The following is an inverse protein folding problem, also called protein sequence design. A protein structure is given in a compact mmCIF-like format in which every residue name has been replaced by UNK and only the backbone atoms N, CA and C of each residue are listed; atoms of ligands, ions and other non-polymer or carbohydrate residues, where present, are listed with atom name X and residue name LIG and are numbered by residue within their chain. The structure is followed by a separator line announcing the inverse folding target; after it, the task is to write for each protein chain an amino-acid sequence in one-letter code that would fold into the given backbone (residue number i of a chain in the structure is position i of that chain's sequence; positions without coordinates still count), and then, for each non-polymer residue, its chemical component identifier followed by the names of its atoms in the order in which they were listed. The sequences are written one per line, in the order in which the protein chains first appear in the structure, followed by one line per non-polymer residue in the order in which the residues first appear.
data_IF_387815582509
#
_entry.id   IF_387815582509
#
_cell.length_a   1.000
_cell.length_b   1.000
_cell.length_c   1.000
_cell.angle_alpha   90.00
_cell.angle_beta   90.00
_cell.angle_gamma   90.00
#
_symmetry.space_group_name_H-M   'P 1'
#
loop_
_entity.id
_entity.type
_entity.pdbx_description
1 polymer ?
#
# COMPACT_ATOMS: atom_id res chain seq x y z
N UNK A 1 11.88 -32.16 4.10
CA UNK A 1 12.00 -30.89 3.73
C UNK A 1 11.35 -30.38 5.50
N UNK A 2 12.40 -29.42 5.84
CA UNK A 2 11.82 -28.98 7.54
C UNK A 2 11.27 -27.21 7.16
N UNK A 3 9.89 -27.09 7.19
CA UNK A 3 9.45 -26.51 7.48
C UNK A 3 9.89 -24.80 7.66
N UNK A 4 9.72 -24.00 6.69
CA UNK A 4 10.19 -22.90 7.26
C UNK A 4 9.66 -21.96 8.57
N UNK A 5 10.09 -21.25 9.55
CA UNK A 5 8.77 -20.33 10.05
C UNK A 5 7.90 -19.76 9.28
N UNK A 6 6.56 -19.89 10.56
CA UNK A 6 5.06 -19.60 10.03
C UNK A 6 5.00 -18.05 9.74
N UNK A 7 4.63 -18.17 8.64
CA UNK A 7 3.92 -16.73 7.64
C UNK A 7 3.36 -16.37 9.09
N UNK A 8 3.35 -14.99 9.35
CA UNK A 8 2.58 -14.34 9.92
C UNK A 8 2.15 -12.98 9.81
N UNK A 9 1.12 -12.51 9.83
CA UNK A 9 0.56 -11.18 9.17
C UNK A 9 0.38 -11.55 7.95
N UNK A 10 -0.14 -10.25 7.39
CA UNK A 10 -0.35 -9.97 5.95
C UNK A 10 0.40 -8.45 5.40
N UNK A 11 0.49 -8.89 3.98
CA UNK A 11 1.35 -7.89 2.91
C UNK A 11 0.53 -6.25 2.96
N UNK A 12 -0.04 -5.59 2.93
CA UNK A 12 -0.34 -4.57 2.13
C UNK A 12 -0.05 -3.86 0.71
N UNK A 13 -0.67 -4.32 -0.57
CA UNK A 13 -0.16 -3.38 -1.57
C UNK A 13 -1.29 -3.07 -2.08
N UNK A 14 -0.68 -1.73 -2.92
CA UNK A 14 -2.12 -1.15 -3.57
C UNK A 14 -1.37 -0.66 -4.86
N UNK A 15 -2.75 -1.04 -5.76
CA UNK A 15 -1.63 -0.50 -7.86
C UNK A 15 -2.64 0.67 -8.15
N UNK A 16 -2.06 1.00 -8.88
CA UNK A 16 -2.41 2.54 -9.21
C UNK A 16 -3.29 2.13 -10.38
N UNK A 17 -4.82 2.50 -10.29
CA UNK A 17 -5.36 2.69 -11.57
C UNK A 17 -5.97 3.88 -12.01
N UNK A 18 -5.90 3.66 -13.71
CA UNK A 18 -6.22 5.57 -14.46
C UNK A 18 -7.66 6.31 -13.28
N UNK A 19 -7.32 7.44 -13.24
CA UNK A 19 -8.28 8.56 -12.54
C UNK A 19 -9.90 8.38 -13.44
N UNK A 20 -10.64 8.02 -12.77
CA UNK A 20 -12.03 8.27 -13.01
C UNK A 20 -12.41 7.01 -13.81
N UNK A 21 -11.22 5.82 -12.84
CA UNK A 21 -11.81 4.40 -13.79
C UNK A 21 -12.37 3.49 -12.40
N UNK A 22 -12.51 3.74 -11.40
CA UNK A 22 -13.00 3.29 -10.09
C UNK A 22 -13.89 2.55 -10.00
N UNK A 23 -15.20 2.97 -10.81
CA UNK A 23 -16.66 2.44 -11.10
C UNK A 23 -16.35 1.20 -11.96
N UNK A 24 -15.70 1.12 -12.49
CA UNK A 24 -15.32 0.13 -14.08
C UNK A 24 -14.27 -0.84 -13.08
N UNK A 25 -13.57 -0.46 -12.67
CA UNK A 25 -12.53 -1.02 -12.09
C UNK A 25 -13.27 -2.29 -11.03
N UNK A 26 -13.98 -1.47 -9.65
CA UNK A 26 -15.21 -2.40 -9.08
C UNK A 26 -15.52 -3.52 -10.11
N UNK A 27 -16.37 -2.85 -10.40
CA UNK A 27 -17.40 -3.99 -11.77
C UNK A 27 -16.45 -5.30 -12.41
N UNK A 28 -15.30 -4.55 -12.91
CA UNK A 28 -14.30 -5.61 -13.55
C UNK A 28 -13.83 -6.61 -12.39
N UNK A 29 -13.04 -6.30 -11.05
CA UNK A 29 -12.86 -6.66 -9.82
C UNK A 29 -14.11 -7.93 -9.26
N UNK A 30 -14.93 -7.16 -9.41
CA UNK A 30 -16.11 -7.68 -8.26
C UNK A 30 -16.79 -9.31 -9.38
N UNK A 31 -16.54 -9.14 -10.72
CA UNK A 31 -16.71 -10.19 -11.23
C UNK A 31 -15.57 -11.71 -10.87
N UNK A 32 -14.56 -11.09 -10.26
CA UNK A 32 -13.71 -12.12 -10.14
C UNK A 32 -12.80 -12.71 -8.71
N UNK A 33 -13.39 -11.98 -7.69
CA UNK A 33 -13.27 -11.74 -6.00
C UNK A 33 -14.13 -10.89 -5.27
N UNK A 34 -14.19 -11.04 -4.13
CA UNK A 34 -15.14 -10.56 -3.26
C UNK A 34 -14.39 -9.86 -2.71
N UNK A 35 -14.91 -8.43 -3.20
CA UNK A 35 -14.17 -7.04 -1.89
C UNK A 35 -14.30 -7.26 -0.86
N UNK A 36 -13.15 -6.67 -0.21
CA UNK A 36 -13.19 -6.06 1.27
C UNK A 36 -14.46 -5.48 1.84
N UNK A 37 -14.91 -5.28 2.84
CA UNK A 37 -15.95 -4.04 3.28
C UNK A 37 -15.62 -3.38 5.05
N UNK A 38 -15.80 -2.34 5.09
CA UNK A 38 -15.96 -2.05 6.41
C UNK A 38 -16.99 -2.57 7.55
N UNK A 39 -16.99 -2.07 8.57
CA UNK A 39 -18.17 -3.23 9.59
C UNK A 39 -19.47 -2.41 9.41
N UNK A 40 -19.72 -1.76 8.23
CA UNK A 40 -20.92 -1.22 7.61
C UNK A 40 -21.38 -1.40 6.48
N UNK A 41 -20.37 -2.54 6.30
CA UNK A 41 -20.52 -3.18 4.39
C UNK A 41 -20.52 -2.31 3.58
N UNK A 42 -19.27 -1.27 3.65
CA UNK A 42 -19.08 -0.14 2.71
C UNK A 42 -17.32 -0.99 1.74
N UNK A 43 -17.81 -0.65 0.67
CA UNK A 43 -16.64 -1.20 -0.28
C UNK A 43 -15.73 -0.73 -0.96
N UNK A 44 -16.54 0.43 -0.86
CA UNK A 44 -15.40 1.91 -1.41
C UNK A 44 -15.06 2.24 -0.24
N UNK A 45 -13.49 3.13 -0.56
CA UNK A 45 -13.15 4.32 0.50
C UNK A 45 -12.98 5.18 0.03
N UNK A 46 -13.14 6.41 0.62
CA UNK A 46 -12.16 8.03 0.13
C UNK A 46 -11.14 8.05 1.18
N UNK A 47 -10.39 9.03 0.48
CA UNK A 47 -8.87 9.22 1.05
C UNK A 47 -9.02 10.76 1.42
N UNK A 48 -8.49 11.11 3.12
CA UNK A 48 -8.76 12.78 3.10
C UNK A 48 -8.38 13.72 1.91
N UNK A 49 -8.84 14.70 1.74
CA UNK A 49 -8.80 15.33 0.22
C UNK A 49 -7.19 15.48 -0.36
N UNK A 50 -6.75 15.80 0.80
CA UNK A 50 -4.74 15.91 0.04
C UNK A 50 -4.44 14.81 -0.72
N UNK A 51 -5.13 13.82 -0.23
CA UNK A 51 -4.43 12.22 -1.03
C UNK A 51 -5.06 11.75 -2.13
N UNK A 52 -6.15 13.38 -2.68
CA UNK A 52 -6.97 13.21 -4.14
C UNK A 52 -7.23 11.62 -4.27
N UNK A 53 -7.88 10.47 -3.42
CA UNK A 53 -7.45 9.59 -4.31
C UNK A 53 -8.80 8.87 -3.09
N UNK A 54 -9.46 7.35 -3.97
CA UNK A 54 -10.16 6.55 -3.60
C UNK A 54 -9.92 5.07 -4.10
N UNK A 55 -10.35 4.37 -3.19
CA UNK A 55 -10.01 2.94 -2.79
C UNK A 55 -10.97 1.84 -2.82
N UNK A 56 -10.54 0.46 -3.67
CA UNK A 56 -11.20 -0.43 -3.76
C UNK A 56 -10.38 -1.57 -2.99
N UNK A 57 -10.83 -2.55 -1.76
CA UNK A 57 -9.80 -3.49 -1.61
C UNK A 57 -10.20 -5.12 -1.64
N UNK A 58 -9.43 -5.91 -1.85
CA UNK A 58 -9.59 -7.07 -2.00
C UNK A 58 -8.72 -7.77 -1.54
N UNK A 59 -8.63 -9.73 -0.96
CA UNK A 59 -7.52 -10.58 -0.38
C UNK A 59 -7.05 -11.07 -1.17
N UNK A 60 -6.20 -10.62 -1.57
CA UNK A 60 -5.00 -11.48 -2.20
C UNK A 60 -4.32 -13.05 -1.51
N UNK A 61 -3.25 -13.76 -1.98
CA UNK A 61 -2.69 -14.85 -1.62
C UNK A 61 -2.23 -14.69 -0.23
N UNK A 62 -1.54 -15.39 0.31
CA UNK A 62 -1.10 -14.97 2.01
C UNK A 62 -1.98 -13.91 2.90
N UNK A 63 -3.67 -14.37 2.65
CA UNK A 63 -4.31 -12.81 3.42
C UNK A 63 -3.44 -11.70 3.09
N UNK A 64 -3.08 -11.23 1.76
CA UNK A 64 -2.48 -10.21 1.61
C UNK A 64 -3.59 -8.98 1.35
N UNK A 65 -3.72 -7.78 1.84
CA UNK A 65 -4.69 -6.87 1.55
C UNK A 65 -4.39 -6.03 0.32
N UNK A 66 -5.14 -6.13 -0.88
CA UNK A 66 -4.65 -5.39 -2.08
C UNK A 66 -5.50 -4.58 -2.14
N UNK A 67 -4.93 -3.27 -2.90
CA UNK A 67 -5.96 -2.97 -3.19
C UNK A 67 -5.63 -1.87 -4.58
N UNK A 68 -7.16 -1.45 -5.16
CA UNK A 68 -7.36 -0.60 -6.57
C UNK A 68 -7.35 0.61 -5.92
N UNK A 69 -6.53 1.43 -6.34
CA UNK A 69 -6.40 2.95 -5.87
C UNK A 69 -6.10 4.10 -6.96
N UNK A 70 -7.40 5.01 -7.06
CA UNK A 70 -7.59 6.10 -8.06
C UNK A 70 -7.04 7.17 -7.53
N UNK A 71 -6.25 7.69 -8.47
CA UNK A 71 -5.20 9.26 -7.73
C UNK A 71 -6.01 10.18 -8.56
N UNK A 72 -7.17 11.02 -8.63
CA UNK A 72 -7.38 11.85 -9.56
C UNK A 72 -6.34 12.86 -9.31
N UNK A 73 -5.42 13.23 -9.16
CA UNK A 73 -4.54 13.75 -9.47
C UNK A 73 -3.31 13.52 -10.55
N UNK A 74 -3.14 12.69 -10.67
CA UNK A 74 -2.94 11.50 -11.98
C UNK A 74 -3.52 11.66 -13.22
N UNK A 75 -2.80 12.62 -14.22
CA UNK A 75 -3.38 12.47 -15.76
C UNK A 75 -3.38 11.05 -16.41
N UNK A 76 -3.36 10.40 -15.82
CA UNK A 76 -3.31 9.02 -16.59
C UNK A 76 -4.99 8.53 -17.17
N UNK A 77 -6.12 9.39 -17.30
CA UNK A 77 -7.48 8.79 -17.76
C UNK A 77 -7.74 7.99 -19.51
N UNK A 78 -8.09 6.71 -19.28
CA UNK A 78 -8.41 6.18 -20.21
C UNK A 78 -9.55 5.92 -21.09
N UNK A 79 -9.94 6.01 -22.22
CA UNK A 79 -11.47 6.19 -22.73
C UNK A 79 -11.26 5.14 -23.26
N UNK A 80 -11.57 3.95 -22.67
CA UNK A 80 -12.06 1.85 -22.92
C UNK A 80 -11.89 1.65 -21.66
N UNK A 81 -13.34 0.92 -21.77
CA UNK A 81 -13.43 -0.28 -20.84
C UNK A 81 -12.06 -0.80 -19.75
N UNK A 82 -12.25 -0.91 -18.60
CA UNK A 82 -11.09 -1.18 -17.77
C UNK A 82 -10.55 -2.70 -17.77
N UNK A 83 -9.36 -2.81 -18.02
CA UNK A 83 -9.23 -3.86 -17.54
C UNK A 83 -7.75 -4.37 -17.07
N UNK A 84 -7.24 -5.41 -16.92
CA UNK A 84 -5.57 -5.90 -16.10
C UNK A 84 -4.23 -4.70 -16.49
N UNK A 85 -4.68 -4.51 -18.34
CA UNK A 85 -4.01 -4.34 -18.82
C UNK A 85 -3.36 -2.40 -18.35
N UNK A 86 -4.41 -2.04 -17.51
CA UNK A 86 -4.73 -0.34 -17.22
C UNK A 86 -4.04 -0.39 -15.48
N UNK A 87 -4.21 -1.20 -15.33
CA UNK A 87 -3.00 -1.12 -13.89
C UNK A 87 -1.40 -0.64 -14.17
N UNK A 88 -1.20 0.44 -13.47
CA UNK A 88 -0.04 1.17 -13.74
C UNK A 88 0.80 1.06 -13.14
N UNK A 89 1.26 1.18 -11.65
CA UNK A 89 2.30 1.00 -11.02
C UNK A 89 1.51 0.48 -9.33
N UNK A 90 2.72 0.02 -8.65
CA UNK A 90 2.42 0.16 -7.23
C UNK A 90 2.12 1.52 -6.94
N UNK A 91 0.90 1.53 -6.59
CA UNK A 91 1.03 2.92 -5.87
C UNK A 91 1.71 2.65 -4.15
N UNK A 92 0.91 1.51 -3.29
CA UNK A 92 1.63 1.43 -1.68
C UNK A 92 2.00 0.27 -1.68
N UNK A 93 3.28 0.37 -0.57
CA UNK A 93 3.93 -0.66 -0.07
C UNK A 93 3.43 -0.57 1.47
N UNK A 94 2.74 -1.66 1.78
CA UNK A 94 2.60 -1.47 3.86
C UNK A 94 3.61 -1.99 4.70
N UNK A 95 4.42 -1.11 5.32
CA UNK A 95 5.27 -1.79 6.85
C UNK A 95 4.91 -1.67 7.87
N UNK A 96 4.95 -2.85 8.28
CA UNK A 96 4.86 -3.05 10.02
C UNK A 96 6.33 -2.26 11.35
N UNK A 97 6.23 -1.28 11.32
CA UNK A 97 7.38 -0.82 11.86
C UNK A 97 6.95 -0.70 13.99
N UNK A 98 7.79 -0.76 14.41
CA UNK A 98 7.90 -0.51 16.06
C UNK A 98 7.47 0.89 16.35
N UNK A 99 8.34 1.76 15.46
CA UNK A 99 8.12 3.51 15.33
C UNK A 99 7.90 4.17 14.51
N UNK A 100 6.67 4.53 14.43
CA UNK A 100 6.45 5.27 12.99
C UNK A 100 6.98 6.56 13.13
N UNK A 101 7.09 7.23 13.83
CA UNK A 101 7.29 8.75 13.69
C UNK A 101 9.57 8.55 13.78
N UNK A 102 9.96 7.69 14.42
CA UNK A 102 11.01 7.29 14.22
C UNK A 102 11.70 6.80 12.56
N UNK A 103 10.72 5.85 12.40
CA UNK A 103 10.86 5.64 10.36
C UNK A 103 10.63 6.75 9.61
N UNK A 104 10.02 7.58 10.19
CA UNK A 104 9.88 9.08 8.72
C UNK A 104 10.96 9.41 8.76
N UNK A 105 11.47 9.64 10.23
CA UNK A 105 12.63 9.91 10.33
C UNK A 105 13.88 9.93 9.25
N UNK A 106 14.53 8.31 10.20
CA UNK A 106 15.44 7.66 8.89
C UNK A 106 14.99 7.76 7.37
N UNK A 107 13.64 7.40 6.95
CA UNK A 107 13.98 7.33 5.80
C UNK A 107 13.93 8.96 4.75
N UNK A 108 13.51 9.62 5.68
CA UNK A 108 14.00 11.14 5.03
C UNK A 108 15.56 11.63 5.36
N UNK A 109 15.77 10.91 6.48
CA UNK A 109 17.87 11.65 6.40
C UNK A 109 18.58 10.43 5.52
N UNK A 110 18.08 9.73 5.39
CA UNK A 110 19.20 8.19 4.85
C UNK A 110 18.82 8.31 3.04
N UNK A 111 17.55 8.44 2.85
CA UNK A 111 16.34 8.61 1.51
C UNK A 111 16.07 10.01 0.53
N UNK A 112 15.75 10.83 1.76
CA UNK A 112 15.26 12.22 0.98
C UNK A 112 13.75 12.04 1.31
N UNK A 113 13.28 10.81 1.53
CA UNK A 113 11.47 10.80 1.11
C UNK A 113 10.93 11.59 2.40
N UNK A 114 10.10 12.80 1.90
CA UNK A 114 9.17 12.85 2.56
C UNK A 114 8.13 12.68 3.66
N UNK A 115 7.45 12.84 4.84
CA UNK A 115 5.95 12.24 4.84
C UNK A 115 5.18 12.88 4.17
N UNK A 116 4.13 12.32 3.69
CA UNK A 116 3.25 12.36 2.93
C UNK A 116 1.86 12.99 3.72
N UNK A 117 1.91 14.78 4.23
CA UNK A 117 1.19 14.88 5.34
C UNK A 117 1.55 15.13 6.53
N UNK A 118 0.85 15.05 7.56
CA UNK A 118 1.06 15.58 8.97
C UNK A 118 1.87 14.12 9.81
N UNK A 119 2.51 14.18 10.18
CA UNK A 119 3.13 13.01 10.46
C UNK A 119 2.43 12.42 12.28
N UNK A 120 2.37 11.13 11.92
CA UNK A 120 1.25 11.00 13.33
C UNK A 120 2.19 9.49 14.19
N UNK A 121 2.21 9.03 14.74
CA UNK A 121 2.34 7.93 15.49
C UNK A 121 1.64 6.71 14.92
N UNK A 122 -0.01 6.36 14.64
CA UNK A 122 -0.59 5.83 14.16
C UNK A 122 -0.71 4.91 13.12
N UNK A 123 0.03 5.96 12.23
CA UNK A 123 -0.18 6.24 10.53
C UNK A 123 0.65 7.25 9.45
N UNK A 124 1.97 6.71 8.94
CA UNK A 124 2.59 7.47 8.65
C UNK A 124 3.24 7.22 6.96
N UNK A 125 2.06 7.69 6.15
CA UNK A 125 2.36 7.31 5.07
C UNK A 125 3.98 8.36 4.73
N UNK A 126 4.61 8.01 3.93
CA UNK A 126 5.98 8.50 3.20
C UNK A 126 6.30 8.52 1.48
N UNK A 127 6.52 9.39 0.90
CA UNK A 127 6.59 9.84 -0.65
C UNK A 127 5.69 10.22 -0.79
N UNK A 128 5.25 10.25 -2.34
CA UNK A 128 4.27 10.99 -3.12
C UNK A 128 3.22 10.71 -3.77
N UNK A 129 2.21 11.09 -4.46
CA UNK A 129 1.26 10.48 -5.62
C UNK A 129 1.65 9.52 -6.46
N UNK A 130 3.08 9.26 -6.95
CA UNK A 130 3.85 8.40 -7.61
C UNK A 130 3.92 6.62 -6.93
N UNK A 131 4.44 7.01 -5.48
CA UNK A 131 4.60 6.31 -5.04
C UNK A 131 4.40 6.19 -3.14
N UNK A 132 3.84 5.46 -2.56
CA UNK A 132 3.91 5.49 -0.69
C UNK A 132 4.44 4.38 -0.19
N UNK A 133 4.97 4.67 0.95
CA UNK A 133 5.20 3.39 1.83
C UNK A 133 4.51 4.35 3.11
N UNK A 134 3.40 2.76 3.35
CA UNK A 134 2.34 3.12 4.45
C UNK A 134 2.95 2.46 5.64
N UNK A 135 4.05 3.38 6.50
CA UNK A 135 3.91 2.81 7.80
C UNK A 135 2.89 2.77 9.13
N UNK A 136 3.04 2.09 9.81
CA UNK A 136 1.76 1.49 10.60
C UNK A 136 2.24 0.49 11.95
N UNK A 137 1.99 0.87 12.95
CA UNK A 137 2.50 -0.20 14.02
C UNK A 137 2.72 -1.69 13.80
N UNK A 138 3.26 -2.18 14.38
CA UNK A 138 3.23 -3.66 14.20
C UNK A 138 2.45 -4.56 14.54
N UNK A 139 1.88 -4.06 15.58
CA UNK A 139 0.60 -4.35 16.47
C UNK A 139 -0.91 -4.00 15.91
N UNK A 140 -1.13 -2.92 14.95
CA UNK A 140 -2.78 -2.73 14.26
C UNK A 140 -2.80 -3.76 13.57
N UNK A 141 -3.78 -3.42 12.77
CA UNK A 141 -4.01 -4.59 11.82
C UNK A 141 -4.42 -3.31 10.72
N UNK A 142 -4.22 -4.13 9.44
CA UNK A 142 -4.93 -3.64 7.95
C UNK A 142 -6.44 -3.32 8.31
N UNK A 143 -6.73 -1.87 7.51
CA UNK A 143 -7.71 -1.76 6.89
C UNK A 143 -8.74 -2.29 5.85
N UNK A 144 -9.36 -2.91 5.42
CA UNK A 144 -10.93 -2.07 6.15
C UNK A 144 -11.28 -3.15 7.22
N UNK A 145 -11.05 -4.39 6.85
CA UNK A 145 -11.79 -5.47 7.64
C UNK A 145 -10.98 -5.47 9.20
N UNK A 146 -9.66 -4.76 9.34
CA UNK A 146 -9.00 -4.68 10.66
C UNK A 146 -8.55 -6.49 11.06
N UNK A 147 -8.24 -7.22 9.97
CA UNK A 147 -8.32 -8.51 10.35
C UNK A 147 -6.98 -9.10 10.80
N UNK A 148 -5.76 -8.75 10.02
CA UNK A 148 -4.64 -9.04 10.45
C UNK A 148 -3.61 -7.80 10.66
N UNK A 149 -2.57 -8.46 11.07
CA UNK A 149 -1.41 -7.00 11.55
C UNK A 149 -0.50 -7.41 10.36
N UNK A 150 0.24 -6.18 10.04
CA UNK A 150 1.57 -6.22 9.09
C UNK A 150 2.25 -7.24 9.35
N UNK A 151 2.58 -7.82 7.73
CA UNK A 151 3.37 -9.12 7.31
C UNK A 151 4.95 -8.98 8.32
N UNK A 152 5.41 -9.89 8.57
CA UNK A 152 6.84 -10.46 10.07
C UNK A 152 7.38 -11.06 9.00
N UNK A 153 7.54 -10.54 8.20
CA UNK A 153 8.43 -11.50 7.26
C UNK A 153 9.79 -10.63 6.22
N UNK A 154 10.96 -11.41 5.97
CA UNK A 154 11.67 -10.59 4.98
C UNK A 154 11.28 -10.11 4.05
N UNK A 155 11.22 -9.07 3.54
CA UNK A 155 10.69 -8.59 2.43
C UNK A 155 11.84 -7.24 1.58
N UNK A 156 11.78 -7.30 0.21
CA UNK A 156 12.79 -6.86 -0.58
C UNK A 156 11.62 -5.45 -1.25
N UNK A 157 11.77 -4.10 -0.99
CA UNK A 157 11.62 -3.53 -2.13
C UNK A 157 12.16 -2.42 -2.79
N UNK A 158 12.31 -2.72 -3.84
CA UNK A 158 12.47 -1.99 -4.88
C UNK A 158 11.90 -0.79 -5.55
N UNK A 159 12.89 0.53 -5.34
CA UNK A 159 12.55 1.63 -5.61
C UNK A 159 13.21 2.66 -6.00
N UNK A 160 13.33 3.68 -6.74
CA UNK A 160 13.80 4.87 -6.88
C UNK A 160 13.95 5.69 -5.67
N UNK A 161 14.85 5.00 -5.48
CA UNK A 161 15.65 5.45 -4.33
C UNK A 161 17.39 5.53 -4.07
N UNK A 162 18.22 6.38 -3.71
CA UNK A 162 19.40 6.90 -3.63
C UNK A 162 20.36 6.05 -2.84
N UNK A 163 19.89 4.80 -1.89
CA UNK A 163 20.65 4.22 -1.22
C UNK A 163 19.67 2.99 -1.06
N UNK A 164 20.44 1.83 -0.87
CA UNK A 164 19.39 0.42 -0.06
C UNK A 164 19.62 1.21 1.42
N UNK A 165 18.71 0.23 2.35
CA UNK A 165 18.11 1.12 4.04
C UNK A 165 17.31 -0.32 4.44
N UNK A 166 17.76 -0.97 5.27
CA UNK A 166 17.19 -2.14 6.21
C UNK A 166 16.29 -1.07 7.06
N UNK A 167 14.40 -1.39 7.10
CA UNK A 167 13.98 -0.89 8.38
C UNK A 167 13.16 -2.11 9.50
N UNK A 168 14.39 -2.04 10.60
CA UNK A 168 13.49 -3.21 11.54
C UNK A 168 13.89 -4.46 10.99
N UNK A 169 13.59 -5.47 11.68
CA UNK A 169 13.87 -7.16 11.01
C UNK A 169 13.84 -7.42 9.98
N UNK A 170 12.31 -6.77 9.32
CA UNK A 170 11.91 -7.22 7.84
C UNK A 170 11.75 -6.73 6.87
N UNK A 171 12.29 -5.53 6.85
CA UNK A 171 12.20 -4.62 5.54
C UNK A 171 13.57 -4.06 4.86
N UNK A 172 13.85 -4.50 3.52
CA UNK A 172 14.57 -3.73 3.17
C UNK A 172 14.03 -2.77 2.29
N UNK A 173 14.83 -1.31 1.78
CA UNK A 173 14.51 -1.17 0.52
C UNK A 173 15.78 -0.67 -0.25
N UNK A 174 15.73 -0.97 -1.48
CA UNK A 174 17.06 -0.50 -2.39
C UNK A 174 16.81 -0.12 -3.84
N UNK A 175 17.95 0.31 -4.23
CA UNK A 175 17.68 1.17 -5.72
C UNK A 175 17.86 0.50 -6.70
N UNK A 176 16.74 1.11 -7.84
CA UNK A 176 16.84 0.18 -9.06
C UNK A 176 18.13 -0.33 -9.52
N UNK A 177 18.14 -1.68 -9.74
CA UNK A 177 19.77 -2.51 -10.13
C UNK A 177 20.29 -2.80 -9.21
N UNK A 178 20.08 -2.71 -8.09
CA UNK A 178 20.65 -3.13 -7.22
C UNK A 178 21.50 -5.27 -7.18
#
# INVERSE_FOLDING_TARGET
MIPGPAYHGAHHIAFTIPAASLPAAKEWLSERVSLQTDNQWHDEFDCAPHWQARSIYFTGPDNAVLELIERNILDNRVDRPFGVGDIRAISEVGFGVSDVLETQRLLRDKLGLLPFGEPAPGFGPVGDHDGLFILVPSDVTWRPENRLSPAAAPTVVTADVPTALEIGEHWLIQPLGA
#
